data_IF_168404096459
#
_entry.id   IF_168404096459
#
_cell.length_a   1.000
_cell.length_b   1.000
_cell.length_c   1.000
_cell.angle_alpha   90.00
_cell.angle_beta   90.00
_cell.angle_gamma   90.00
#
_symmetry.space_group_name_H-M   'P 1'
#
loop_
_entity.id
_entity.type
_entity.pdbx_description
1 polymer ?
#
# COMPACT_ATOMS: atom_id res chain seq x y z
N UNK A 1 -41.13 -60.80 -23.31
CA UNK A 1 -41.65 -60.62 -22.27
C UNK A 1 -40.32 -60.31 -21.35
N UNK A 2 -39.95 -58.79 -21.14
CA UNK A 2 -38.43 -58.61 -20.76
C UNK A 2 -39.32 -58.00 -19.28
N UNK A 3 -38.58 -58.39 -18.35
CA UNK A 3 -38.71 -58.49 -16.71
C UNK A 3 -38.61 -57.23 -16.43
N UNK A 4 -39.60 -56.08 -15.41
CA UNK A 4 -39.15 -54.68 -15.02
C UNK A 4 -38.14 -55.11 -13.67
N UNK A 5 -37.57 -56.06 -13.21
CA UNK A 5 -36.32 -55.97 -12.41
C UNK A 5 -35.19 -55.65 -12.61
N UNK A 6 -34.56 -55.65 -13.98
CA UNK A 6 -32.83 -55.09 -13.69
C UNK A 6 -32.84 -53.26 -13.85
N UNK A 7 -34.31 -52.84 -13.94
CA UNK A 7 -34.05 -51.11 -13.72
C UNK A 7 -33.64 -50.76 -11.95
N UNK A 8 -34.30 -51.22 -11.50
CA UNK A 8 -34.28 -50.42 -10.03
C UNK A 8 -32.93 -50.91 -9.24
N UNK A 9 -32.22 -51.69 -9.87
CA UNK A 9 -30.38 -51.80 -9.50
C UNK A 9 -30.13 -50.66 -10.16
N UNK A 10 -29.77 -50.40 -11.03
CA UNK A 10 -29.52 -49.38 -12.55
C UNK A 10 -29.79 -47.95 -11.10
N UNK A 11 -30.71 -47.52 -11.02
CA UNK A 11 -31.13 -46.39 -10.31
C UNK A 11 -30.71 -46.28 -8.95
N UNK A 12 -30.29 -47.58 -8.13
CA UNK A 12 -29.99 -47.47 -6.87
C UNK A 12 -28.85 -47.21 -6.93
N UNK A 13 -27.61 -47.68 -7.65
CA UNK A 13 -26.46 -47.54 -7.94
C UNK A 13 -26.28 -46.27 -8.26
N UNK A 14 -27.17 -45.81 -9.67
CA UNK A 14 -26.61 -43.59 -9.68
C UNK A 14 -27.01 -43.13 -8.64
N UNK A 15 -27.74 -43.01 -8.14
CA UNK A 15 -28.25 -42.47 -6.68
C UNK A 15 -27.23 -42.45 -5.47
N UNK A 16 -26.89 -44.08 -5.21
CA UNK A 16 -25.62 -44.13 -4.25
C UNK A 16 -24.05 -43.31 -4.77
N UNK A 17 -23.47 -43.40 -6.35
CA UNK A 17 -22.72 -42.55 -7.03
C UNK A 17 -22.43 -41.21 -6.75
N UNK A 18 -23.88 -40.66 -6.70
CA UNK A 18 -24.21 -38.87 -6.68
C UNK A 18 -24.32 -38.73 -5.05
N UNK A 19 -24.03 -39.85 -4.57
CA UNK A 19 -24.35 -39.14 -2.78
C UNK A 19 -23.05 -39.50 -2.51
N UNK A 20 -22.07 -40.52 -3.05
CA UNK A 20 -20.96 -40.57 -2.91
C UNK A 20 -19.73 -39.43 -3.57
N UNK A 21 -20.43 -39.28 -4.81
CA UNK A 21 -19.77 -37.87 -5.59
C UNK A 21 -20.04 -36.49 -4.96
N UNK A 22 -21.23 -36.05 -4.01
CA UNK A 22 -21.42 -35.18 -3.46
C UNK A 22 -20.91 -35.33 -2.32
N UNK A 23 -21.05 -36.46 -1.33
CA UNK A 23 -20.15 -36.42 0.11
C UNK A 23 -18.46 -36.49 -0.64
N UNK A 24 -17.73 -37.04 -1.21
CA UNK A 24 -16.52 -36.31 -1.56
C UNK A 24 -16.55 -35.30 -1.86
N UNK A 25 -17.25 -34.81 -3.02
CA UNK A 25 -16.85 -32.71 -3.26
C UNK A 25 -16.90 -32.21 -1.67
N UNK A 26 -18.16 -32.81 -0.99
CA UNK A 26 -18.46 -32.01 0.56
C UNK A 26 -17.17 -32.13 1.19
N UNK A 27 -16.16 -33.31 1.41
CA UNK A 27 -14.95 -33.49 1.82
C UNK A 27 -13.94 -33.58 1.49
N UNK A 28 -13.77 -32.83 0.37
CA UNK A 28 -12.80 -32.29 -0.42
C UNK A 28 -12.90 -30.31 -0.60
N UNK A 29 -13.91 -29.79 0.13
CA UNK A 29 -14.50 -28.90 0.72
C UNK A 29 -14.38 -28.66 2.12
N UNK A 30 -14.41 -30.02 2.46
CA UNK A 30 -14.13 -30.00 4.30
C UNK A 30 -12.99 -30.67 4.89
N UNK A 31 -11.81 -30.70 3.93
CA UNK A 31 -10.49 -31.68 4.41
C UNK A 31 -10.20 -30.82 6.48
N UNK A 32 -9.37 -31.91 6.54
CA UNK A 32 -8.75 -31.74 8.18
C UNK A 32 -8.77 -29.72 8.10
N UNK A 33 -9.52 -29.05 8.61
CA UNK A 33 -9.69 -27.38 8.32
C UNK A 33 -7.98 -26.86 9.08
N UNK A 34 -7.35 -26.69 7.43
CA UNK A 34 -5.81 -26.30 8.27
C UNK A 34 -6.27 -25.33 9.06
N UNK A 35 -5.02 -25.45 10.00
CA UNK A 35 -4.96 -24.52 11.62
C UNK A 35 -5.02 -23.33 10.68
N UNK A 36 -5.60 -22.10 11.06
CA UNK A 36 -6.03 -20.90 10.93
C UNK A 36 -4.81 -20.22 10.55
N UNK A 37 -4.59 -19.87 9.19
CA UNK A 37 -3.46 -19.04 9.27
C UNK A 37 -3.14 -18.01 9.83
N UNK A 38 -1.77 -17.16 10.33
CA UNK A 38 -1.58 -16.19 11.33
C UNK A 38 -2.27 -15.06 11.30
N UNK A 39 -3.10 -14.79 9.78
CA UNK A 39 -3.74 -13.35 9.56
C UNK A 39 -5.00 -14.04 10.46
N UNK A 40 -5.63 -15.06 10.12
CA UNK A 40 -6.72 -15.67 10.41
C UNK A 40 -6.82 -15.46 12.08
N UNK A 41 -5.71 -15.69 12.74
CA UNK A 41 -6.04 -15.76 14.05
C UNK A 41 -5.77 -14.37 14.30
N UNK A 42 -4.69 -13.61 14.17
CA UNK A 42 -4.85 -12.30 14.31
C UNK A 42 -6.02 -11.71 14.46
N UNK A 43 -6.51 -11.19 13.00
CA UNK A 43 -7.89 -10.20 12.77
C UNK A 43 -9.17 -10.58 13.98
N UNK A 44 -9.29 -11.88 14.40
CA UNK A 44 -10.46 -12.11 15.11
C UNK A 44 -9.83 -12.48 16.55
N UNK A 45 -8.24 -12.39 16.82
CA UNK A 45 -8.25 -12.06 18.14
C UNK A 45 -8.30 -10.53 18.59
N UNK A 46 -7.88 -10.08 17.64
CA UNK A 46 -8.25 -8.59 17.87
C UNK A 46 -9.64 -8.01 18.18
N UNK A 47 -10.64 -8.78 17.66
CA UNK A 47 -11.83 -8.54 17.16
C UNK A 47 -12.63 -9.11 18.87
N UNK A 48 -12.06 -10.07 19.59
CA UNK A 48 -12.20 -10.99 21.27
C UNK A 48 -12.11 -10.16 21.19
N UNK A 49 -10.16 -9.46 21.78
CA UNK A 49 -9.94 -8.96 22.74
C UNK A 49 -10.54 -7.24 23.04
N UNK A 50 -11.05 -6.58 21.52
CA UNK A 50 -12.13 -5.22 21.44
C UNK A 50 -13.93 -5.98 22.49
N UNK A 51 -13.89 -6.72 21.89
CA UNK A 51 -15.39 -6.83 22.63
C UNK A 51 -15.10 -7.58 24.31
N UNK A 52 -14.05 -7.55 24.57
CA UNK A 52 -13.99 -7.98 26.05
C UNK A 52 -13.79 -7.14 27.04
N UNK A 53 -12.12 -6.38 26.12
CA UNK A 53 -11.43 -5.26 27.24
C UNK A 53 -11.75 -3.97 26.64
N UNK A 54 -12.66 -3.78 25.21
CA UNK A 54 -12.50 -1.84 25.01
C UNK A 54 -13.84 -1.53 26.07
N UNK A 55 -13.13 -0.20 26.47
CA UNK A 55 -14.18 0.62 27.03
C UNK A 55 -15.31 0.71 26.74
N UNK A 56 -16.09 1.16 25.14
CA UNK A 56 -17.40 0.85 24.93
C UNK A 56 -17.19 -0.76 23.83
N UNK A 57 -17.33 -1.53 23.97
CA UNK A 57 -17.60 -3.06 23.27
C UNK A 57 -18.74 -2.33 22.08
N UNK A 58 -18.37 -3.20 21.36
CA UNK A 58 -19.88 -2.89 19.96
C UNK A 58 -20.07 -4.50 19.72
N UNK A 59 -21.60 -4.05 19.32
CA UNK A 59 -21.78 -5.63 18.84
C UNK A 59 -20.90 -5.78 17.28
N UNK A 60 -21.15 -7.18 17.27
CA UNK A 60 -20.31 -7.61 15.67
C UNK A 60 -21.40 -8.37 15.23
N UNK A 61 -22.43 -6.86 14.38
CA UNK A 61 -23.23 -7.05 13.72
C UNK A 61 -23.13 -6.51 12.01
N UNK A 62 -23.94 -6.71 11.22
CA UNK A 62 -24.23 -5.89 9.80
C UNK A 62 -23.75 -3.99 10.18
N UNK A 63 -24.44 -4.10 11.19
CA UNK A 63 -23.89 -2.24 11.81
C UNK A 63 -22.50 -2.40 11.50
N UNK A 64 -21.94 -3.17 12.22
CA UNK A 64 -20.11 -3.24 12.62
C UNK A 64 -19.27 -3.25 11.12
N UNK A 65 -20.19 -4.37 10.70
CA UNK A 65 -19.75 -4.38 9.10
C UNK A 65 -19.79 -3.46 8.27
N UNK A 66 -20.82 -2.57 7.74
CA UNK A 66 -21.20 -1.39 7.16
C UNK A 66 -20.00 -0.72 7.52
N UNK A 67 -19.62 -0.41 8.94
CA UNK A 67 -18.91 0.82 8.76
C UNK A 67 -17.14 0.62 9.07
N UNK A 68 -17.03 -1.01 9.27
CA UNK A 68 -15.66 -1.31 8.77
C UNK A 68 -15.41 -1.52 7.24
N UNK A 69 -16.65 -1.42 6.71
CA UNK A 69 -16.20 -1.64 4.87
C UNK A 69 -16.53 -0.09 4.50
N UNK A 70 -17.22 0.85 5.28
CA UNK A 70 -17.03 2.45 4.53
C UNK A 70 -15.41 3.20 4.88
N UNK A 71 -15.16 2.77 6.14
CA UNK A 71 -13.88 2.49 6.39
C UNK A 71 -13.01 2.15 5.86
N UNK A 72 -12.86 0.90 5.61
CA UNK A 72 -12.02 -0.48 4.59
C UNK A 72 -11.85 0.57 3.19
N UNK A 73 -13.35 0.78 2.51
CA UNK A 73 -13.48 1.47 1.24
C UNK A 73 -12.47 3.02 0.97
N UNK A 74 -12.74 4.15 2.01
CA UNK A 74 -12.38 4.92 2.28
C UNK A 74 -10.75 5.04 2.37
N UNK A 75 -9.85 3.87 3.05
CA UNK A 75 -8.55 4.20 3.14
C UNK A 75 -7.80 3.59 1.89
N UNK A 76 -8.29 2.33 1.45
CA UNK A 76 -8.11 1.09 0.23
C UNK A 76 -7.84 2.60 -1.00
N UNK A 77 -8.88 3.26 -1.55
CA UNK A 77 -8.31 3.94 -2.26
C UNK A 77 -9.51 5.87 -2.29
N UNK A 78 -8.71 6.40 -1.47
CA UNK A 78 -9.66 7.80 -1.21
C UNK A 78 -9.21 8.81 -2.28
N UNK A 79 -8.42 8.65 -3.05
CA UNK A 79 -8.40 9.47 -3.65
C UNK A 79 -8.89 9.33 -4.97
N UNK A 80 -9.92 7.83 -5.38
CA UNK A 80 -10.53 6.99 -6.10
C UNK A 80 -9.60 7.23 -7.70
N UNK A 81 -8.27 6.96 -7.78
CA UNK A 81 -7.47 6.62 -8.81
C UNK A 81 -7.67 5.41 -9.27
N UNK A 82 -7.58 4.28 -8.83
CA UNK A 82 -7.21 3.17 -9.17
C UNK A 82 -8.05 2.02 -9.13
N UNK A 83 -9.40 1.88 -7.86
CA UNK A 83 -11.01 1.06 -8.59
C UNK A 83 -11.89 1.93 -9.34
N UNK A 84 -12.53 1.33 -10.18
CA UNK A 84 -13.84 1.19 -11.29
C UNK A 84 -14.84 0.96 -9.98
N UNK A 85 -15.73 1.50 -10.33
CA UNK A 85 -17.74 1.31 -10.13
C UNK A 85 -17.96 -0.62 -10.23
N UNK A 86 -17.38 -0.85 -10.69
CA UNK A 86 -17.33 -2.54 -10.70
C UNK A 86 -16.64 -3.58 -10.30
N UNK A 87 -15.53 -2.60 -9.67
CA UNK A 87 -14.64 -3.35 -8.44
C UNK A 87 -15.38 -3.09 -6.99
N UNK A 88 -15.93 -1.57 -7.04
CA UNK A 88 -16.69 -1.06 -5.85
C UNK A 88 -17.93 -1.86 -5.73
N UNK A 89 -18.77 -1.97 -6.72
CA UNK A 89 -20.13 -3.26 -6.90
C UNK A 89 -19.30 -4.46 -6.56
N UNK A 90 -17.99 -5.48 -6.36
CA UNK A 90 -17.81 -6.48 -6.14
C UNK A 90 -17.33 -6.50 -4.79
N UNK A 91 -17.14 -5.65 -4.15
CA UNK A 91 -16.91 -5.15 -3.07
C UNK A 91 -17.80 -5.08 -2.09
N UNK A 92 -18.91 -4.35 -2.22
CA UNK A 92 -20.00 -4.20 -1.97
C UNK A 92 -20.97 -5.21 -1.28
N UNK A 93 -20.35 -6.03 -1.81
CA UNK A 93 -21.21 -7.85 -1.75
C UNK A 93 -20.75 -8.12 0.03
N UNK A 94 -19.61 -7.68 0.43
CA UNK A 94 -19.08 -7.93 1.55
C UNK A 94 -19.42 -6.82 2.43
N UNK A 95 -20.66 -5.67 2.00
CA UNK A 95 -21.15 -5.04 3.35
C UNK A 95 -21.23 -5.12 4.25
N UNK A 96 -21.98 -6.57 4.30
CA UNK A 96 -23.04 -6.84 5.92
C UNK A 96 -21.91 -8.16 6.11
N UNK A 97 -20.98 -8.91 5.53
CA UNK A 97 -20.54 -10.21 5.78
C UNK A 97 -19.41 -10.02 6.84
N UNK A 98 -18.26 -9.00 6.55
CA UNK A 98 -17.17 -8.99 7.22
C UNK A 98 -17.03 -9.16 9.30
N UNK A 99 -18.32 -9.12 9.75
CA UNK A 99 -18.68 -9.41 11.02
C UNK A 99 -18.48 -11.14 10.92
N UNK A 100 -19.23 -11.58 10.05
CA UNK A 100 -19.38 -13.09 10.10
C UNK A 100 -17.71 -13.60 9.56
N UNK A 101 -17.15 -13.57 8.79
CA UNK A 101 -15.79 -13.31 7.97
C UNK A 101 -15.17 -13.40 9.31
N UNK A 102 -14.65 -11.97 10.42
CA UNK A 102 -14.37 -12.27 11.80
C UNK A 102 -14.65 -13.31 12.38
N UNK A 103 -15.83 -13.63 12.62
CA UNK A 103 -16.23 -14.88 13.08
C UNK A 103 -16.20 -16.50 12.73
N UNK A 104 -15.85 -16.14 11.58
CA UNK A 104 -15.30 -17.75 10.95
C UNK A 104 -13.69 -17.60 10.96
N UNK A 105 -12.92 -16.55 10.94
CA UNK A 105 -11.98 -16.55 10.66
C UNK A 105 -11.39 -16.37 9.30
N UNK A 106 -11.88 -15.86 9.03
CA UNK A 106 -12.03 -15.76 7.15
C UNK A 106 -11.67 -14.28 7.14
N UNK A 107 -11.52 -13.85 5.68
CA UNK A 107 -10.78 -12.67 5.48
C UNK A 107 -10.83 -12.24 3.73
N UNK A 108 -11.94 -12.67 3.04
CA UNK A 108 -12.43 -12.93 1.69
C UNK A 108 -12.28 -11.39 1.35
N UNK A 109 -13.12 -10.36 2.07
CA UNK A 109 -13.05 -9.01 1.37
C UNK A 109 -11.90 -8.50 1.61
N UNK A 110 -10.87 -8.82 2.55
CA UNK A 110 -9.63 -8.15 2.87
C UNK A 110 -8.82 -9.27 1.38
N UNK A 111 -8.79 -10.06 0.95
CA UNK A 111 -8.55 -11.07 -0.29
C UNK A 111 -8.40 -10.49 -1.44
N UNK A 112 -10.14 -9.90 -1.63
CA UNK A 112 -10.59 -9.64 -3.15
C UNK A 112 -9.81 -7.98 -3.03
N UNK A 113 -9.91 -7.12 -1.88
CA UNK A 113 -9.50 -5.43 -1.70
C UNK A 113 -7.61 -5.53 -2.57
N UNK A 114 -7.07 -6.67 -1.60
CA UNK A 114 -5.95 -6.71 -2.22
C UNK A 114 -5.66 -7.30 -3.73
N UNK A 115 -6.24 -8.01 -4.02
CA UNK A 115 -6.10 -8.80 -5.41
C UNK A 115 -6.57 -7.41 -6.20
N UNK A 116 -7.47 -6.80 -6.17
CA UNK A 116 -8.05 -5.73 -6.75
C UNK A 116 -7.27 -4.66 -6.98
N UNK A 117 -6.32 -4.31 -5.83
CA UNK A 117 -5.51 -3.12 -5.77
C UNK A 117 -4.11 -3.24 -6.46
N UNK A 118 -3.56 -4.78 -6.21
CA UNK A 118 -2.57 -5.41 -7.20
C UNK A 118 -2.73 -4.82 -8.68
N UNK A 119 -3.78 -5.82 -8.98
CA UNK A 119 -4.46 -5.52 -10.39
C UNK A 119 -4.33 -4.19 -10.73
N UNK A 120 -4.72 -3.75 -10.37
CA UNK A 120 -5.14 -2.06 -10.74
C UNK A 120 -3.67 -0.96 -10.61
N UNK A 121 -2.46 -1.37 -9.70
CA UNK A 121 -1.86 -0.77 -9.77
C UNK A 121 -1.11 -0.63 -10.86
N UNK A 122 -0.97 -2.51 -11.29
CA UNK A 122 -0.29 -2.88 -12.76
C UNK A 122 -0.60 -2.50 -13.57
N UNK A 123 -2.01 -2.15 -13.43
CA UNK A 123 -3.14 -1.10 -15.12
C UNK A 123 -2.17 -0.04 -14.82
N UNK A 124 -2.38 0.65 -13.92
CA UNK A 124 -1.95 2.52 -13.79
C UNK A 124 -0.40 2.50 -14.09
N UNK A 125 0.39 1.90 -13.36
CA UNK A 125 1.75 1.74 -13.86
C UNK A 125 1.79 1.71 -15.22
N UNK A 126 1.14 0.65 -16.06
CA UNK A 126 1.13 0.85 -17.43
C UNK A 126 0.70 1.95 -18.21
N UNK A 127 -0.40 2.41 -17.71
CA UNK A 127 -1.04 3.60 -18.31
C UNK A 127 -0.13 5.24 -17.98
N UNK A 128 0.57 5.20 -16.54
CA UNK A 128 1.59 6.27 -16.41
C UNK A 128 2.45 6.36 -17.67
N UNK A 129 3.16 5.30 -18.21
CA UNK A 129 4.14 5.09 -18.85
C UNK A 129 3.35 5.03 -20.08
N UNK A 130 2.50 5.15 -21.03
CA UNK A 130 1.68 5.28 -21.99
C UNK A 130 1.84 6.86 -22.21
N UNK A 131 1.15 7.31 -21.20
CA UNK A 131 0.55 8.62 -21.10
C UNK A 131 1.74 9.56 -21.08
N UNK A 132 2.68 9.33 -20.45
CA UNK A 132 3.92 10.61 -19.60
C UNK A 132 5.05 10.05 -20.99
N UNK A 133 5.20 8.79 -22.38
CA UNK A 133 5.76 8.79 -22.86
C UNK A 133 5.60 9.68 -24.08
N UNK A 134 4.45 10.26 -24.30
CA UNK A 134 3.84 11.70 -25.35
C UNK A 134 3.86 12.76 -24.52
N UNK A 135 4.37 14.02 -25.35
CA UNK A 135 4.18 15.25 -24.57
C UNK A 135 2.86 15.64 -24.55
N UNK A 136 2.53 16.62 -23.31
CA UNK A 136 1.40 17.21 -23.04
C UNK A 136 1.83 18.71 -23.82
N UNK A 137 0.18 19.06 -24.22
CA UNK A 137 0.09 20.54 -24.50
C UNK A 137 -0.67 21.44 -23.56
N UNK A 138 -0.60 22.20 -23.36
CA UNK A 138 -1.53 23.21 -21.90
C UNK A 138 -1.99 24.64 -23.20
N UNK A 139 -2.95 24.25 -24.09
CA UNK A 139 -3.56 25.25 -24.61
C UNK A 139 -5.04 25.23 -24.60
N UNK A 140 -5.40 24.20 -23.93
CA UNK A 140 -6.79 23.77 -24.09
C UNK A 140 -6.78 24.05 -22.54
N UNK A 141 -8.25 24.78 -22.15
CA UNK A 141 -9.13 25.04 -20.88
C UNK A 141 -9.32 23.63 -20.37
N UNK A 142 -9.14 23.00 -19.01
CA UNK A 142 -9.43 21.70 -18.82
C UNK A 142 -9.22 22.00 -16.99
N UNK A 143 -10.12 21.05 -16.70
CA UNK A 143 -10.52 21.26 -14.78
C UNK A 143 -10.23 19.72 -14.63
N UNK A 144 -9.84 19.77 -13.13
CA UNK A 144 -9.43 18.86 -12.23
C UNK A 144 -9.84 18.97 -10.95
N UNK A 145 -10.58 17.59 -10.81
CA UNK A 145 -10.95 17.62 -9.22
C UNK A 145 -9.94 17.43 -8.19
N UNK A 146 -9.54 18.07 -7.37
CA UNK A 146 -8.46 18.44 -6.68
C UNK A 146 -8.90 17.86 -5.21
N UNK A 147 -10.57 18.11 -4.71
CA UNK A 147 -11.53 17.61 -3.69
C UNK A 147 -11.62 15.92 -3.54
N UNK A 148 -11.15 15.22 -3.32
CA UNK A 148 -11.16 13.35 -3.53
C UNK A 148 -12.17 13.32 -2.49
N UNK A 149 -13.21 13.67 -1.69
CA UNK A 149 -14.62 13.36 -1.27
C UNK A 149 -15.52 13.72 -2.34
N UNK A 150 -15.44 14.86 -3.01
CA UNK A 150 -16.36 15.06 -3.94
C UNK A 150 -16.01 14.25 -5.45
N UNK A 151 -14.99 13.35 -5.32
CA UNK A 151 -14.77 12.81 -6.61
C UNK A 151 -15.43 11.40 -6.36
N UNK A 152 -16.21 10.72 -7.66
CA UNK A 152 -16.36 9.57 -8.16
C UNK A 152 -15.66 8.44 -8.61
N UNK A 153 -15.91 7.19 -8.36
CA UNK A 153 -14.78 6.12 -8.90
C UNK A 153 -15.77 6.35 -10.69
N UNK A 154 -14.23 6.17 -11.13
CA UNK A 154 -14.24 6.20 -12.67
C UNK A 154 -15.20 5.10 -13.07
N UNK A 155 -16.33 4.98 -14.18
CA UNK A 155 -17.30 3.93 -14.86
C UNK A 155 -16.57 2.75 -15.30
N UNK A 156 -15.80 3.00 -16.07
CA UNK A 156 -15.37 2.47 -17.09
C UNK A 156 -13.81 2.78 -16.88
N UNK A 157 -12.85 1.56 -18.41
CA UNK A 157 -11.71 2.02 -18.29
C UNK A 157 -11.51 3.18 -19.04
N UNK A 158 -12.21 3.83 -19.97
CA UNK A 158 -12.02 5.05 -20.62
C UNK A 158 -12.14 6.52 -19.57
N UNK A 159 -13.30 6.65 -19.03
CA UNK A 159 -13.39 7.55 -17.55
C UNK A 159 -11.99 7.35 -17.18
N UNK A 160 -11.01 6.41 -16.47
CA UNK A 160 -10.10 6.24 -15.84
C UNK A 160 -8.88 7.17 -16.91
N UNK A 161 -8.69 6.29 -17.52
CA UNK A 161 -7.72 6.74 -18.72
C UNK A 161 -7.51 8.36 -18.36
N UNK A 162 -9.27 9.35 -18.83
CA UNK A 162 -9.80 10.47 -19.06
C UNK A 162 -8.89 11.17 -17.57
N UNK A 163 -8.86 10.29 -16.64
CA UNK A 163 -8.92 11.25 -15.05
C UNK A 163 -7.35 11.21 -15.12
N UNK A 164 -6.68 10.32 -15.47
CA UNK A 164 -5.08 9.91 -15.39
C UNK A 164 -4.13 10.79 -16.45
N UNK A 165 -4.95 10.97 -17.70
CA UNK A 165 -4.60 12.11 -18.58
C UNK A 165 -4.70 13.34 -17.84
N UNK A 166 -5.57 13.98 -17.55
CA UNK A 166 -5.38 15.14 -16.83
C UNK A 166 -4.91 14.95 -15.39
N UNK A 167 -4.85 14.20 -14.59
CA UNK A 167 -4.02 13.99 -13.56
C UNK A 167 -2.45 14.15 -13.48
N UNK A 168 -1.73 13.52 -14.66
CA UNK A 168 -0.59 13.73 -15.04
C UNK A 168 -0.30 14.83 -15.69
N UNK A 169 -0.82 15.42 -16.56
CA UNK A 169 -0.70 16.64 -17.37
C UNK A 169 -0.96 17.65 -16.24
N UNK A 170 -1.82 17.96 -15.25
CA UNK A 170 -1.70 18.61 -14.11
C UNK A 170 -0.17 18.34 -13.23
N UNK A 171 0.26 17.52 -13.28
CA UNK A 171 1.22 16.87 -12.12
C UNK A 171 2.76 17.74 -13.25
N UNK A 172 2.72 16.96 -14.62
CA UNK A 172 3.62 17.72 -15.23
C UNK A 172 3.44 19.56 -15.43
N UNK A 173 2.15 19.69 -15.59
CA UNK A 173 2.18 21.95 -15.59
C UNK A 173 3.12 22.32 -14.12
N UNK A 174 2.59 21.80 -13.20
CA UNK A 174 3.00 22.25 -12.29
C UNK A 174 4.73 22.19 -12.13
N UNK A 175 5.30 20.80 -12.50
CA UNK A 175 6.68 21.13 -12.45
C UNK A 175 6.99 21.84 -13.37
N UNK A 176 6.63 22.06 -14.68
CA UNK A 176 7.05 23.07 -15.59
C UNK A 176 6.77 24.18 -14.98
N UNK A 177 5.99 24.63 -14.40
CA UNK A 177 5.44 26.23 -13.98
C UNK A 177 6.84 26.45 -12.37
N UNK A 178 7.12 25.54 -11.97
CA UNK A 178 8.42 25.41 -10.59
C UNK A 178 9.64 26.00 -11.62
N UNK A 179 9.50 24.88 -12.66
CA UNK A 179 11.24 25.03 -13.20
C UNK A 179 11.30 26.57 -13.73
N UNK A 180 10.30 27.17 -13.99
CA UNK A 180 10.34 28.31 -14.87
C UNK A 180 10.19 29.54 -14.08
N UNK A 181 9.71 29.49 -12.61
CA UNK A 181 9.84 30.33 -11.48
C UNK A 181 11.49 30.37 -11.24
N UNK A 182 11.51 28.73 -10.92
CA UNK A 182 13.15 28.80 -10.75
C UNK A 182 14.13 29.59 -11.45
N UNK A 183 13.88 29.62 -12.75
CA UNK A 183 14.88 30.38 -13.97
C UNK A 183 14.77 31.78 -13.85
N UNK A 184 13.43 32.25 -13.44
CA UNK A 184 13.64 33.39 -12.85
C UNK A 184 14.23 34.39 -11.97
N UNK A 185 13.96 33.01 -10.93
CA UNK A 185 14.78 33.48 -9.88
C UNK A 185 16.39 33.08 -10.24
N UNK A 186 16.36 32.61 -11.06
CA UNK A 186 18.24 32.39 -11.25
C UNK A 186 18.50 33.84 -12.03
N UNK A 187 17.92 33.98 -12.69
CA UNK A 187 17.65 35.69 -13.82
C UNK A 187 17.87 36.75 -12.45
N UNK A 188 17.31 36.57 -11.86
CA UNK A 188 17.36 38.16 -10.49
C UNK A 188 18.47 37.76 -9.77
N UNK A 189 18.90 36.73 -9.48
CA UNK A 189 19.93 36.57 -8.59
C UNK A 189 21.56 36.87 -9.66
N UNK A 190 21.49 36.27 -10.91
CA UNK A 190 22.50 36.62 -11.76
C UNK A 190 22.77 38.08 -12.05
N UNK A 191 21.53 38.62 -12.16
CA UNK A 191 21.64 40.35 -12.01
C UNK A 191 22.24 40.98 -11.01
N UNK A 192 21.97 40.28 -9.26
CA UNK A 192 22.16 41.23 -8.25
C UNK A 192 23.51 40.84 -8.34
N UNK A 193 24.25 39.39 -8.72
CA UNK A 193 25.98 39.26 -8.44
C UNK A 193 27.14 39.80 -9.55
N UNK A 194 26.21 40.19 -10.55
CA UNK A 194 26.79 41.16 -12.03
C UNK A 194 26.63 42.73 -11.21
N UNK A 195 25.57 42.69 -10.35
CA UNK A 195 25.44 44.41 -9.93
C UNK A 195 26.98 44.43 -8.54
N UNK A 196 26.93 43.48 -7.69
CA UNK A 196 27.85 42.78 -6.81
C UNK A 196 29.38 42.75 -7.61
N UNK A 197 29.67 42.57 -8.63
CA UNK A 197 30.90 41.83 -9.61
C UNK A 197 31.01 40.64 -8.78
N UNK A 198 30.35 39.54 -8.25
CA UNK A 198 30.59 38.44 -7.74
C UNK A 198 30.64 37.38 -8.91
N UNK A 199 31.43 36.18 -8.59
CA UNK A 199 30.90 35.34 -10.04
C UNK A 199 29.72 34.43 -9.90
N UNK A 200 28.95 34.85 -11.15
CA UNK A 200 27.49 33.62 -10.75
C UNK A 200 27.55 32.58 -11.82
N UNK A 201 26.92 31.67 -11.55
CA UNK A 201 27.15 30.47 -11.99
C UNK A 201 26.26 30.54 -13.60
N UNK A 202 26.49 30.24 -14.40
CA UNK A 202 26.19 30.39 -15.85
C UNK A 202 25.63 29.15 -16.42
N UNK A 203 24.13 28.56 -16.21
CA UNK A 203 23.43 27.51 -16.39
C UNK A 203 22.70 27.80 -17.75
N UNK A 204 22.52 27.06 -18.58
CA UNK A 204 21.63 27.72 -19.77
C UNK A 204 20.37 27.90 -20.15
N UNK A 205 19.54 28.12 -20.35
CA UNK A 205 18.40 28.76 -20.01
C UNK A 205 17.26 27.53 -20.54
N UNK A 206 16.44 26.96 -20.22
CA UNK A 206 15.81 25.87 -20.94
C UNK A 206 14.30 26.34 -21.44
N UNK A 207 13.97 26.07 -23.01
CA UNK A 207 12.58 26.42 -23.65
C UNK A 207 11.79 25.85 -22.78
N UNK A 208 10.05 26.14 -22.33
CA UNK A 208 8.93 25.55 -21.76
C UNK A 208 9.42 23.96 -22.63
N UNK A 209 9.44 23.47 -23.70
CA UNK A 209 9.25 22.48 -24.23
C UNK A 209 10.42 21.58 -23.52
N UNK A 210 11.47 21.68 -23.37
CA UNK A 210 12.58 21.72 -22.95
C UNK A 210 12.14 20.99 -21.28
N UNK A 211 11.11 22.05 -20.54
CA UNK A 211 10.89 21.69 -19.00
C UNK A 211 9.78 20.70 -19.11
N UNK A 212 9.06 20.74 -20.09
CA UNK A 212 8.01 19.57 -20.48
C UNK A 212 8.65 18.11 -20.45
N UNK A 213 9.29 18.26 -21.35
CA UNK A 213 9.95 16.38 -21.23
C UNK A 213 10.48 16.75 -19.90
N UNK A 214 11.73 17.37 -19.17
CA UNK A 214 12.02 16.92 -17.81
C UNK A 214 11.08 17.07 -17.04
N UNK A 215 10.23 17.69 -17.19
CA UNK A 215 8.71 17.60 -16.08
C UNK A 215 8.19 16.19 -16.32
N UNK A 216 7.82 15.47 -17.45
CA UNK A 216 7.37 14.17 -17.28
C UNK A 216 8.50 12.90 -16.75
N UNK A 217 9.62 13.43 -17.61
CA UNK A 217 10.75 12.30 -16.87
C UNK A 217 10.47 12.71 -15.44
N UNK A 218 10.52 13.52 -14.47
CA UNK A 218 10.04 13.38 -13.10
C UNK A 218 9.35 12.82 -12.69
N UNK A 219 7.93 12.75 -12.88
CA UNK A 219 7.01 12.58 -12.87
C UNK A 219 6.54 10.73 -13.32
N UNK A 220 7.23 10.88 -14.46
CA UNK A 220 7.41 9.07 -14.76
C UNK A 220 8.40 8.33 -13.56
N UNK A 221 9.51 8.88 -13.03
CA UNK A 221 10.31 8.61 -12.02
C UNK A 221 9.54 8.00 -11.03
N UNK A 222 8.32 9.06 -10.37
CA UNK A 222 7.82 9.66 -9.27
C UNK A 222 7.16 8.17 -9.23
N UNK A 223 6.39 8.12 -10.49
CA UNK A 223 5.22 6.79 -10.11
C UNK A 223 6.40 5.47 -10.49
N UNK A 224 6.93 5.18 -10.89
CA UNK A 224 7.88 4.21 -11.04
C UNK A 224 8.01 3.59 -9.48
N UNK A 225 8.77 5.15 -8.55
CA UNK A 225 9.08 4.43 -7.65
C UNK A 225 8.06 4.13 -6.83
N UNK A 226 6.67 4.68 -6.92
CA UNK A 226 5.34 4.81 -6.16
C UNK A 226 4.95 3.11 -6.36
N UNK A 227 5.31 2.67 -8.05
CA UNK A 227 4.75 1.41 -8.37
C UNK A 227 5.67 -0.06 -8.08
N UNK A 228 7.03 0.19 -7.38
CA UNK A 228 8.15 -0.41 -7.55
C UNK A 228 7.63 -1.70 -6.44
N UNK A 229 7.09 -0.95 -5.00
CA UNK A 229 7.13 -1.22 -4.15
C UNK A 229 5.97 -2.05 -4.02
N UNK A 230 5.82 -3.70 -3.41
CA UNK A 230 4.73 -4.61 -3.05
C UNK A 230 4.32 -4.49 -2.35
N UNK A 231 3.40 -3.89 -1.35
CA UNK A 231 2.63 -4.25 0.24
C UNK A 231 2.99 -5.44 -0.01
N UNK A 232 4.07 -5.32 1.59
CA UNK A 232 3.99 -6.32 2.41
C UNK A 232 2.65 -7.24 3.10
N UNK A 233 2.37 -8.68 2.62
CA UNK A 233 1.15 -9.51 3.39
C UNK A 233 0.90 -8.63 5.04
N UNK A 234 1.81 -8.65 5.66
CA UNK A 234 1.67 -8.50 6.95
C UNK A 234 1.43 -7.04 7.14
N UNK A 235 2.22 -6.08 6.43
CA UNK A 235 1.27 -4.96 6.25
C UNK A 235 -0.03 -4.66 6.32
N UNK A 236 -0.26 -5.03 5.01
CA UNK A 236 -1.71 -5.05 4.39
C UNK A 236 -2.39 -6.36 5.33
N UNK A 237 -2.52 -7.05 6.39
CA UNK A 237 -3.01 -7.58 7.21
C UNK A 237 -2.70 -6.70 8.60
N UNK A 238 -1.90 -5.56 8.84
CA UNK A 238 -2.44 -4.92 10.11
C UNK A 238 -2.54 -3.66 9.63
N UNK A 239 -2.75 -3.10 8.20
CA UNK A 239 -3.61 -2.06 7.97
C UNK A 239 -5.27 -2.40 7.93
N UNK A 240 -5.45 -3.58 7.58
CA UNK A 240 -6.61 -4.14 7.77
C UNK A 240 -7.38 -4.13 9.31
N UNK A 241 -6.46 -4.23 10.06
CA UNK A 241 -6.68 -4.72 11.74
C UNK A 241 -7.05 -3.20 12.18
N UNK A 242 -6.07 -2.24 11.80
CA UNK A 242 -6.35 -0.64 12.26
C UNK A 242 -7.36 -0.55 11.33
N UNK A 243 -8.04 -0.73 10.43
CA UNK A 243 -9.25 -0.26 10.48
C UNK A 243 -10.66 -0.64 10.70
N UNK A 244 -10.18 -1.92 11.35
CA UNK A 244 -11.48 -2.53 12.24
C UNK A 244 -11.22 -2.18 13.97
N UNK A 245 -9.53 -1.48 14.61
CA UNK A 245 -9.35 -0.75 14.93
C UNK A 245 -10.26 0.27 15.26
N UNK A 246 -9.80 0.95 14.19
CA UNK A 246 -10.40 2.61 14.69
C UNK A 246 -12.16 2.84 14.32
N UNK A 247 -12.70 1.49 13.41
CA UNK A 247 -14.21 0.97 13.62
C UNK A 247 -14.91 1.41 15.03
N UNK A 248 -13.90 1.00 16.38
CA UNK A 248 -14.59 0.98 17.59
C UNK A 248 -14.14 2.79 17.67
N UNK A 249 -13.03 3.36 17.75
CA UNK A 249 -12.81 4.77 18.03
C UNK A 249 -11.19 5.22 17.31
N UNK A 250 -11.04 6.38 17.27
CA UNK A 250 -10.15 6.88 16.59
C UNK A 250 -8.62 6.86 17.14
N UNK A 251 -8.78 6.12 18.61
CA UNK A 251 -7.28 5.85 19.48
C UNK A 251 -7.04 4.36 19.47
N UNK A 252 -8.05 3.52 19.35
CA UNK A 252 -8.01 2.07 19.04
C UNK A 252 -6.59 1.69 18.33
N UNK A 253 -5.47 1.25 18.25
CA UNK A 253 -4.69 0.84 16.87
C UNK A 253 -4.11 -0.77 17.62
N UNK A 254 -3.54 -1.46 16.06
CA UNK A 254 -2.99 -2.13 16.09
C UNK A 254 -1.49 -2.33 15.87
N UNK A 255 -0.60 -2.86 16.97
CA UNK A 255 0.74 -2.20 16.30
C UNK A 255 1.35 -3.48 15.98
N UNK A 256 1.44 -3.40 14.74
CA UNK A 256 2.58 -4.83 14.00
C UNK A 256 3.81 -4.79 14.83
N UNK A 257 4.86 -6.01 15.06
CA UNK A 257 5.44 -6.55 15.85
C UNK A 257 6.84 -5.30 15.84
N UNK A 258 7.13 -4.60 14.76
CA UNK A 258 8.26 -3.56 14.25
C UNK A 258 7.35 -2.46 14.89
N UNK A 259 6.31 -2.05 14.54
CA UNK A 259 5.33 -1.03 15.44
C UNK A 259 5.36 -0.69 16.50
N UNK A 260 5.74 -1.53 17.01
CA UNK A 260 4.90 -1.80 18.83
C UNK A 260 6.44 -1.54 19.32
N UNK A 261 7.89 -2.36 18.29
CA UNK A 261 8.61 -2.12 18.72
C UNK A 261 9.24 -0.40 18.83
N UNK A 262 8.84 0.52 18.14
CA UNK A 262 9.40 1.85 17.78
C UNK A 262 8.54 2.76 19.25
N UNK A 263 6.64 2.39 18.99
CA UNK A 263 6.13 2.78 20.28
C UNK A 263 6.38 2.64 21.48
N UNK A 264 6.81 1.66 21.98
CA UNK A 264 7.92 1.31 23.26
C UNK A 264 8.71 1.75 23.46
N UNK A 265 9.53 2.19 22.32
CA UNK A 265 11.38 2.98 22.66
C UNK A 265 10.74 4.21 22.60
N UNK A 266 9.46 5.04 21.85
CA UNK A 266 8.73 6.35 22.05
C UNK A 266 8.53 6.51 23.15
N UNK A 267 7.57 6.02 24.10
CA UNK A 267 6.90 5.76 25.37
C UNK A 267 7.66 5.97 26.56
N UNK A 268 9.03 5.05 26.36
CA UNK A 268 9.86 4.33 27.28
C UNK A 268 11.15 5.52 27.19
N UNK A 269 11.62 6.38 26.42
CA UNK A 269 12.51 7.16 25.93
C UNK A 269 14.12 6.05 25.82
N UNK A 270 13.87 4.27 25.97
CA UNK A 270 14.63 3.25 26.16
C UNK A 270 14.87 3.06 24.80
N UNK A 271 16.17 2.77 23.84
CA UNK A 271 16.42 1.95 22.41
C UNK A 271 17.58 1.15 23.05
N UNK A 272 17.08 -0.07 22.49
CA UNK A 272 18.63 -1.04 22.67
C UNK A 272 19.09 -0.98 21.41
N UNK A 273 20.18 -0.73 21.15
CA UNK A 273 20.98 -1.02 19.91
C UNK A 273 22.36 -0.46 20.06
N UNK A 274 22.76 -0.20 18.61
CA UNK A 274 24.60 0.32 18.90
C UNK A 274 24.55 1.54 19.00
N UNK A 275 23.40 2.34 19.08
CA UNK A 275 23.29 3.69 18.88
C UNK A 275 23.79 4.77 18.34
N UNK A 276 23.34 4.35 17.02
CA UNK A 276 23.66 5.37 15.76
C UNK A 276 22.50 5.32 15.22
N UNK A 277 22.32 6.70 14.19
CA UNK A 277 21.29 6.87 13.31
C UNK A 277 21.76 6.66 12.14
N UNK A 278 20.85 5.39 11.36
CA UNK A 278 21.25 4.64 9.91
C UNK A 278 20.49 5.43 9.06
N UNK A 279 21.19 5.88 7.73
CA UNK A 279 20.23 6.10 6.55
C UNK A 279 20.86 5.33 5.49
N UNK A 280 20.02 5.10 4.95
CA UNK A 280 20.00 4.26 3.77
C UNK A 280 20.01 5.07 2.00
N UNK A 281 21.20 4.56 1.50
CA UNK A 281 21.28 5.35 0.50
C UNK A 281 21.57 4.44 -0.91
N UNK A 282 21.46 4.37 -1.94
CA UNK A 282 21.76 3.35 -3.54
C UNK A 282 21.88 1.96 -2.99
N UNK A 283 21.30 1.89 -2.25
CA UNK A 283 21.21 -0.07 -1.33
C UNK A 283 22.35 0.02 -0.19
N UNK A 284 23.31 0.72 -0.16
CA UNK A 284 23.38 0.16 1.23
C UNK A 284 23.23 1.41 2.37
N UNK A 285 23.70 0.87 3.22
CA UNK A 285 23.26 1.49 4.81
C UNK A 285 24.43 1.98 5.74
N UNK A 286 24.32 3.37 5.41
CA UNK A 286 25.62 4.41 6.17
C UNK A 286 25.11 5.18 7.29
N UNK A 287 26.14 5.22 8.08
CA UNK A 287 26.01 5.89 9.54
C UNK A 287 25.96 7.31 9.20
N UNK A 288 24.62 7.74 9.38
CA UNK A 288 24.66 8.97 9.75
C UNK A 288 25.16 9.85 10.93
N UNK A 289 24.70 9.28 11.48
CA UNK A 289 25.17 10.09 13.17
C UNK A 289 25.53 8.96 14.18
N UNK A 290 26.69 9.29 15.10
CA UNK A 290 26.37 8.61 16.54
C UNK A 290 26.12 9.47 17.69
N UNK A 291 24.90 8.56 18.58
CA UNK A 291 24.34 9.05 19.69
C UNK A 291 25.77 9.41 21.04
N UNK A 292 26.13 10.28 21.12
CA UNK A 292 27.28 10.65 22.19
C UNK A 292 26.82 9.39 23.48
N UNK A 293 27.66 8.80 24.20
CA UNK A 293 27.43 7.72 25.11
C UNK A 293 26.60 6.91 24.64
N UNK A 294 26.38 6.18 23.73
CA UNK A 294 26.30 5.29 22.74
C UNK A 294 27.20 3.76 23.28
N UNK A 295 26.57 2.65 22.68
CA UNK A 295 27.07 1.92 22.52
C UNK A 295 28.45 1.93 21.72
N UNK A 296 28.69 2.41 20.04
CA UNK A 296 28.86 2.88 19.17
C UNK A 296 30.06 4.14 19.68
N UNK A 297 29.42 4.77 19.98
CA UNK A 297 30.37 6.14 21.22
C UNK A 297 31.12 5.37 21.78
N UNK A 298 31.22 4.74 23.11
CA UNK A 298 31.88 4.65 23.50
C UNK A 298 32.90 3.23 22.82
N UNK A 299 32.41 2.56 21.89
CA UNK A 299 33.57 1.28 21.07
C UNK A 299 34.58 2.60 20.33
N UNK A 300 34.14 3.45 19.77
CA UNK A 300 35.30 4.45 19.00
C UNK A 300 35.46 3.81 17.53
N UNK A 301 34.83 2.39 16.95
CA UNK A 301 35.47 1.91 16.09
C UNK A 301 34.40 2.28 14.80
N UNK A 302 33.21 2.48 15.01
CA UNK A 302 32.36 3.05 13.95
C UNK A 302 32.39 4.60 13.88
N UNK A 303 32.26 5.65 12.61
CA UNK A 303 32.33 6.70 12.31
C UNK A 303 30.89 7.20 11.26
N UNK A 304 30.63 8.22 11.88
CA UNK A 304 29.82 9.02 10.55
C UNK A 304 30.68 8.61 9.40
N UNK A 305 29.59 8.30 8.52
CA UNK A 305 29.76 8.10 6.66
C UNK A 305 30.19 6.44 6.97
N UNK A 306 30.37 5.94 7.84
CA UNK A 306 31.18 4.40 7.59
C UNK A 306 29.36 3.78 6.95
N UNK A 307 29.89 2.42 5.90
CA UNK A 307 29.01 2.15 5.48
C UNK A 307 28.72 0.23 5.95
N UNK A 308 27.66 0.16 6.45
CA UNK A 308 27.83 -1.40 7.37
C UNK A 308 27.05 -2.08 5.86
N UNK A 309 28.06 -3.12 5.74
CA UNK A 309 28.07 -4.48 4.63
C UNK A 309 27.58 -5.45 5.21
N UNK A 310 27.78 -6.25 6.44
CA UNK A 310 27.27 -6.82 7.05
C UNK A 310 26.84 -6.75 8.40
N UNK A 311 26.28 -7.97 8.59
CA UNK A 311 25.88 -8.17 10.40
C UNK A 311 25.94 -9.34 10.45
N UNK A 312 26.28 -9.72 11.74
CA UNK A 312 26.80 -11.02 12.51
C UNK A 312 25.70 -11.12 13.98
N UNK A 313 25.28 -11.68 14.34
CA UNK A 313 24.34 -12.95 15.68
C UNK A 313 25.26 -13.55 16.48
N UNK A 314 25.94 -12.79 17.42
CA UNK A 314 27.09 -13.45 18.34
C UNK A 314 27.86 -14.27 17.85
N UNK A 315 28.20 -15.44 17.49
CA UNK A 315 29.07 -16.28 16.85
C UNK A 315 28.59 -16.92 15.31
N UNK A 316 27.95 -16.27 14.46
CA UNK A 316 26.89 -16.78 13.33
C UNK A 316 27.80 -15.91 12.53
N UNK A 317 27.58 -16.74 10.99
CA UNK A 317 28.42 -16.19 10.24
C UNK A 317 27.91 -15.14 9.81
N UNK A 318 28.41 -13.64 9.74
CA UNK A 318 28.00 -12.01 9.06
C UNK A 318 27.09 -12.32 8.13
N UNK A 319 25.95 -11.96 7.64
CA UNK A 319 25.10 -11.89 6.64
C UNK A 319 24.94 -10.29 5.73
N UNK A 320 25.36 -10.46 4.24
CA UNK A 320 25.36 -9.15 3.59
C UNK A 320 24.07 -8.52 4.03
N UNK A 321 24.01 -7.39 3.97
CA UNK A 321 22.45 -6.57 4.28
C UNK A 321 22.61 -5.67 3.03
N UNK A 322 23.54 -5.68 1.97
CA UNK A 322 23.46 -5.16 0.93
C UNK A 322 21.77 -5.25 0.09
N UNK A 323 21.18 -4.49 -0.02
CA UNK A 323 19.72 -4.63 -0.94
C UNK A 323 18.83 -5.01 -0.16
N UNK A 324 18.82 -4.87 1.05
CA UNK A 324 17.71 -5.05 2.01
C UNK A 324 16.93 -3.52 2.16
N UNK A 325 15.81 -4.12 2.56
CA UNK A 325 14.79 -2.85 2.39
C UNK A 325 14.16 -2.82 3.33
#
# INVERSE_FOLDING_TARGET
MFSPRLKIGSYAGLVAAVFGLASYRFYEHSGPQAAPSKEQVLVGTIVQGLSQAHYQPERIDDAFSKRVFELALKRLDYRKKFLLQADIAQLTKYQTDIDDETKRGTHEFLDLSTKLMADRSKQMQTLAHELLSKPFTFDADETIQTDFEKATFPANAADQREQWRKLLKYETLTRVAEMMDEQDKRHDRSRVASLAKEPATIEPDRTPAQMEVEARKRVLKYYDEQFADQPDPNEVLANYANVIANTYDPHTEYFAPRDKQEFDIQLTGRFEGIGATLREKEGLIYIEDIVPGSASFRQGELKKGDAILRVGQGATEPVSIEGWH
#
